data_IF_229074397757
#
_entry.id   IF_229074397757
#
_cell.length_a   1.000
_cell.length_b   1.000
_cell.length_c   1.000
_cell.angle_alpha   90.00
_cell.angle_beta   90.00
_cell.angle_gamma   90.00
#
_symmetry.space_group_name_H-M   'P 1'
#
loop_
_entity.id
_entity.type
_entity.pdbx_description
1 polymer ?
#
# COMPACT_ATOMS: atom_id res chain seq x y z
N UNK A 1 8.65 16.69 -18.32
CA UNK A 1 7.38 15.03 -18.29
C UNK A 1 5.85 15.40 -17.19
N UNK A 2 4.94 15.41 -18.19
CA UNK A 2 3.50 15.01 -17.52
C UNK A 2 3.14 13.62 -16.50
N UNK A 3 2.62 13.43 -15.79
CA UNK A 3 2.52 12.41 -15.52
C UNK A 3 1.39 12.50 -14.68
N UNK A 4 0.39 11.28 -14.77
CA UNK A 4 -1.15 10.87 -14.00
C UNK A 4 -0.68 10.70 -12.78
N UNK A 5 -1.33 10.58 -11.68
CA UNK A 5 -1.42 10.28 -10.57
C UNK A 5 -2.26 9.54 -10.07
N UNK A 6 -3.01 8.18 -10.37
CA UNK A 6 -4.23 7.85 -10.19
C UNK A 6 -4.55 7.23 -8.15
N UNK A 7 -5.85 6.90 -8.03
CA UNK A 7 -6.01 7.27 -6.32
C UNK A 7 -5.78 7.75 -5.44
N UNK A 8 -5.37 9.33 -5.73
CA UNK A 8 -4.87 9.86 -4.72
C UNK A 8 -5.67 10.58 -3.47
N UNK A 9 -4.76 10.39 -2.56
CA UNK A 9 -5.24 10.92 -1.50
C UNK A 9 -4.58 12.41 -1.13
N UNK A 10 -5.22 13.51 -0.14
CA UNK A 10 -4.35 14.49 0.28
C UNK A 10 -3.20 14.64 0.63
N UNK A 11 -2.79 13.59 1.49
CA UNK A 11 -1.54 13.12 1.47
C UNK A 11 -0.29 12.43 0.61
N UNK A 12 -1.06 11.82 -0.32
CA UNK A 12 -0.30 11.60 -1.74
C UNK A 12 0.02 12.78 -2.24
N UNK A 13 -0.87 13.95 -2.47
CA UNK A 13 -0.83 15.18 -2.98
C UNK A 13 0.66 16.07 -2.22
N UNK A 14 0.25 16.59 -0.99
CA UNK A 14 1.16 17.00 -0.39
C UNK A 14 2.53 16.49 -0.58
N UNK A 15 3.08 15.03 -0.24
CA UNK A 15 4.55 14.57 -0.72
C UNK A 15 4.91 14.34 -1.98
N UNK A 16 3.69 14.12 -3.08
CA UNK A 16 4.31 14.32 -4.20
C UNK A 16 4.95 15.39 -4.82
N UNK A 17 3.90 16.55 -4.20
CA UNK A 17 4.13 18.25 -4.81
C UNK A 17 5.52 18.47 -4.04
N UNK A 18 5.97 18.47 -3.09
CA UNK A 18 6.62 18.90 -1.97
C UNK A 18 8.55 17.81 -2.70
N UNK A 19 8.40 16.38 -2.95
CA UNK A 19 9.72 16.06 -4.09
C UNK A 19 9.78 16.31 -5.04
N UNK A 20 8.70 16.60 -5.81
CA UNK A 20 8.54 17.08 -7.39
C UNK A 20 8.93 18.83 -7.47
N UNK A 21 9.23 19.44 -6.46
CA UNK A 21 9.76 20.43 -6.46
C UNK A 21 11.52 20.68 -6.94
N UNK A 22 11.97 19.46 -6.64
CA UNK A 22 13.26 19.29 -6.75
C UNK A 22 13.43 18.69 -8.27
N UNK A 23 12.23 18.02 -8.90
CA UNK A 23 12.37 17.19 -10.37
C UNK A 23 11.58 18.04 -11.21
N UNK A 24 10.53 18.96 -10.80
CA UNK A 24 9.51 19.62 -11.51
C UNK A 24 8.89 18.81 -12.62
N UNK A 25 8.08 18.02 -12.23
CA UNK A 25 6.98 17.37 -13.48
C UNK A 25 5.58 18.18 -13.16
N UNK A 26 5.25 17.99 -14.36
CA UNK A 26 3.34 18.55 -14.53
C UNK A 26 2.95 17.47 -13.91
N UNK A 27 2.61 17.37 -12.46
CA UNK A 27 1.40 16.53 -12.15
C UNK A 27 0.07 16.91 -11.67
N UNK A 28 -0.42 15.84 -12.44
CA UNK A 28 -1.88 15.59 -12.24
C UNK A 28 -2.38 14.29 -11.67
N UNK A 29 -3.27 14.89 -10.43
CA UNK A 29 -3.92 13.81 -9.79
C UNK A 29 -5.47 13.62 -10.03
N UNK A 30 -6.11 12.06 -9.97
CA UNK A 30 -6.97 11.92 -9.76
C UNK A 30 -7.28 11.02 -8.84
N UNK A 31 -8.38 11.35 -7.78
CA UNK A 31 -8.81 10.97 -6.92
C UNK A 31 -9.36 9.17 -7.08
N UNK A 32 -10.15 9.21 -8.13
CA UNK A 32 -10.09 7.30 -8.88
C UNK A 32 -9.54 6.74 -8.99
N UNK A 33 -9.77 5.44 -9.19
CA UNK A 33 -9.24 4.53 -9.44
C UNK A 33 -8.71 4.96 -11.29
N UNK A 34 -7.44 3.88 -11.54
CA UNK A 34 -6.75 3.36 -12.91
C UNK A 34 -7.94 2.14 -13.31
N UNK A 35 -8.44 2.48 -14.13
CA UNK A 35 -8.97 1.02 -15.24
C UNK A 35 -9.20 1.01 -16.34
N UNK A 36 -9.89 0.35 -17.22
CA UNK A 36 -9.95 0.53 -18.30
C UNK A 36 -10.84 1.64 -19.27
N UNK A 37 -11.65 2.28 -17.83
CA UNK A 37 -12.75 3.20 -18.43
C UNK A 37 -12.08 4.42 -18.12
N UNK A 38 -11.40 4.65 -17.31
CA UNK A 38 -10.37 6.06 -17.05
C UNK A 38 -9.30 5.72 -17.30
N UNK A 39 -8.28 4.94 -18.40
CA UNK A 39 -6.75 4.94 -18.89
C UNK A 39 -7.26 5.78 -19.81
N UNK A 40 -7.92 6.59 -20.59
CA UNK A 40 -8.32 7.77 -21.35
C UNK A 40 -7.93 9.17 -20.69
N UNK A 41 -8.17 9.03 -19.90
CA UNK A 41 -7.88 10.51 -18.65
C UNK A 41 -5.92 10.69 -18.53
N UNK A 42 -5.41 9.75 -18.92
CA UNK A 42 -4.00 9.68 -18.83
C UNK A 42 -3.70 10.68 -20.29
N UNK A 43 -4.54 10.80 -21.25
CA UNK A 43 -4.40 11.66 -22.68
C UNK A 43 -2.75 12.51 -22.34
N UNK A 44 -2.27 12.37 -22.88
CA UNK A 44 -0.62 13.77 -23.07
C UNK A 44 -0.14 13.59 -21.81
N UNK A 45 -0.10 12.20 -20.95
CA UNK A 45 1.08 12.32 -20.16
C UNK A 45 1.66 10.86 -20.61
N UNK A 46 3.01 11.48 -20.17
CA UNK A 46 4.25 9.99 -20.80
C UNK A 46 4.53 9.07 -19.69
N UNK A 47 3.68 9.40 -18.23
CA UNK A 47 3.49 8.25 -17.54
C UNK A 47 2.91 8.25 -16.15
N UNK A 48 2.49 7.11 -15.70
CA UNK A 48 1.17 7.11 -14.74
C UNK A 48 1.77 6.39 -13.03
N UNK A 49 1.17 7.02 -12.49
CA UNK A 49 1.92 6.14 -11.13
C UNK A 49 0.21 5.95 -10.56
N UNK A 50 0.69 4.51 -9.92
CA UNK A 50 -0.59 4.11 -9.93
C UNK A 50 -0.14 3.38 -8.40
N UNK A 51 -1.53 2.77 -7.65
CA UNK A 51 -1.20 2.31 -6.48
C UNK A 51 -2.02 0.53 -6.26
N UNK A 52 -2.14 0.26 -5.38
CA UNK A 52 -2.39 -0.75 -5.12
C UNK A 52 -3.45 -1.72 -5.94
N UNK A 53 -4.59 -0.98 -5.68
CA UNK A 53 -6.19 -1.27 -6.44
C UNK A 53 -6.40 -0.88 -7.64
N UNK A 54 -5.22 0.17 -8.00
CA UNK A 54 -5.47 0.63 -9.41
C UNK A 54 -5.14 -0.38 -10.86
N UNK A 55 -6.18 -0.92 -11.76
CA UNK A 55 -5.59 -2.04 -13.00
C UNK A 55 -4.68 -1.79 -13.90
N UNK A 56 -4.07 -2.28 -13.65
CA UNK A 56 -3.07 -2.51 -14.83
C UNK A 56 -3.03 -3.85 -15.64
N UNK A 57 -4.40 -4.19 -16.35
CA UNK A 57 -4.07 -5.41 -17.09
C UNK A 57 -4.16 -5.02 -18.29
N UNK A 58 -4.08 -6.37 -19.04
CA UNK A 58 -3.53 -5.97 -20.87
C UNK A 58 -4.47 -5.33 -21.05
N UNK A 59 -5.68 -4.76 -21.03
CA UNK A 59 -6.17 -3.53 -21.92
C UNK A 59 -6.12 -2.13 -21.34
N UNK A 60 -5.98 -2.82 -20.22
CA UNK A 60 -5.38 -0.68 -19.84
C UNK A 60 -4.38 -0.45 -20.15
N UNK A 61 -3.61 -1.02 -20.03
CA UNK A 61 -1.68 -1.30 -20.50
C UNK A 61 -2.13 -0.72 -21.98
N UNK A 62 -2.61 -1.11 -22.98
CA UNK A 62 -2.93 -0.88 -24.27
C UNK A 62 -3.52 0.51 -24.37
N UNK A 63 -4.54 0.63 -24.16
CA UNK A 63 -5.31 1.72 -23.38
C UNK A 63 -4.76 3.15 -23.31
N UNK A 64 -3.42 2.65 -22.14
CA UNK A 64 -2.41 4.00 -21.95
C UNK A 64 -1.35 3.96 -22.89
N UNK A 65 -0.77 2.97 -23.32
CA UNK A 65 0.30 3.03 -24.82
C UNK A 65 -0.64 3.69 -25.87
N UNK A 66 -1.64 3.59 -26.23
CA UNK A 66 -2.23 4.65 -27.18
C UNK A 66 -2.48 6.02 -26.30
N UNK A 67 -2.76 6.29 -25.32
CA UNK A 67 -2.69 7.52 -24.84
C UNK A 67 -1.17 8.13 -24.96
N UNK A 68 -0.14 7.52 -25.15
CA UNK A 68 1.44 8.11 -25.25
C UNK A 68 1.98 7.76 -23.96
N UNK A 69 2.03 6.86 -23.08
CA UNK A 69 2.03 6.31 -21.73
C UNK A 69 3.44 5.72 -22.35
N UNK A 70 4.67 5.91 -21.60
CA UNK A 70 6.36 5.04 -21.65
C UNK A 70 6.03 4.61 -20.30
N UNK A 71 6.03 4.97 -19.24
CA UNK A 71 6.15 4.95 -17.81
C UNK A 71 5.28 4.56 -16.54
N UNK A 72 5.13 3.28 -16.25
CA UNK A 72 3.90 3.20 -15.00
C UNK A 72 4.92 3.12 -13.74
N UNK A 73 4.79 4.00 -12.78
CA UNK A 73 5.74 3.67 -11.70
C UNK A 73 4.62 3.70 -10.34
N UNK A 74 4.99 1.99 -9.96
CA UNK A 74 3.81 2.05 -8.39
C UNK A 74 4.11 2.64 -7.17
N UNK A 75 3.04 2.97 -6.87
CA UNK A 75 4.06 3.69 -5.26
C UNK A 75 3.86 2.37 -4.39
N UNK A 76 3.97 1.36 -4.26
CA UNK A 76 4.24 0.41 -3.56
C UNK A 76 4.75 -0.64 -4.04
N UNK A 77 4.82 -1.69 -3.15
CA UNK A 77 6.25 -2.25 -3.40
C UNK A 77 5.68 -3.68 -4.06
N UNK A 78 3.63 -4.13 -3.81
CA UNK A 78 3.65 -5.26 -4.50
C UNK A 78 3.03 -4.43 -6.21
N UNK A 79 2.78 -5.63 -6.94
CA UNK A 79 3.07 -5.44 -8.77
C UNK A 79 1.88 -6.66 -8.72
N UNK A 80 1.17 -6.98 -8.61
CA UNK A 80 0.40 -8.20 -8.98
C UNK A 80 -0.98 -7.57 -9.55
N UNK A 81 -0.88 -6.40 -9.82
CA UNK A 81 -1.73 -5.69 -10.44
C UNK A 81 -1.78 -5.22 -12.07
N UNK A 82 -0.14 -5.45 -12.13
CA UNK A 82 0.55 -5.15 -13.40
C UNK A 82 0.31 -6.45 -14.46
N UNK A 83 -0.20 -6.80 -15.68
CA UNK A 83 0.36 -7.22 -15.95
C UNK A 83 1.72 -6.82 -17.01
N UNK A 84 2.62 -7.71 -16.51
CA UNK A 84 4.20 -7.63 -16.50
C UNK A 84 4.59 -7.62 -18.19
N UNK A 85 3.91 -8.95 -18.26
CA UNK A 85 4.33 -9.24 -19.75
C UNK A 85 3.70 -8.69 -21.07
N UNK A 86 2.71 -8.57 -20.36
CA UNK A 86 1.77 -7.31 -21.65
C UNK A 86 2.24 -5.88 -21.32
N UNK A 87 3.21 -5.76 -20.10
CA UNK A 87 3.89 -4.04 -20.02
C UNK A 87 5.03 -4.20 -21.06
N UNK A 88 6.07 -5.68 -21.61
CA UNK A 88 7.19 -6.23 -22.02
C UNK A 88 6.94 -5.92 -23.34
N UNK A 89 5.98 -6.61 -24.02
CA UNK A 89 5.33 -6.24 -24.88
C UNK A 89 4.92 -5.09 -25.79
N UNK A 90 3.94 -4.47 -25.07
CA UNK A 90 3.84 -3.02 -25.75
C UNK A 90 5.01 -1.78 -25.43
N UNK A 91 6.09 -2.19 -24.64
CA UNK A 91 7.19 -1.17 -24.76
C UNK A 91 7.23 -0.46 -23.41
N UNK A 92 6.47 -0.94 -22.26
CA UNK A 92 5.67 -0.02 -21.03
C UNK A 92 7.24 -0.11 -20.23
N UNK A 93 7.35 0.74 -19.39
CA UNK A 93 9.03 0.99 -18.42
C UNK A 93 7.83 0.77 -17.00
N UNK A 94 7.86 -0.42 -16.50
CA UNK A 94 6.96 -0.35 -15.16
C UNK A 94 8.28 -0.54 -14.06
N UNK A 95 8.08 0.43 -13.29
CA UNK A 95 9.05 0.28 -11.93
C UNK A 95 8.15 0.48 -10.48
N UNK A 96 8.88 0.06 -9.21
CA UNK A 96 7.88 0.21 -8.23
C UNK A 96 8.80 0.67 -7.13
N UNK A 97 8.36 0.69 -5.64
CA UNK A 97 9.54 1.10 -4.52
C UNK A 97 9.79 -0.83 -4.34
N UNK A 98 10.78 -1.35 -4.18
CA UNK A 98 11.15 -2.47 -3.67
C UNK A 98 11.06 -2.84 -2.63
N UNK A 99 11.28 -2.08 -1.52
CA UNK A 99 10.95 -2.02 0.10
C UNK A 99 10.79 -0.20 0.51
N UNK A 100 9.90 -0.37 1.34
CA UNK A 100 9.46 0.80 2.26
C UNK A 100 9.79 0.62 3.78
N UNK A 101 9.21 -0.56 4.24
CA UNK A 101 9.09 -0.52 5.73
C UNK A 101 8.91 -1.84 6.25
N UNK A 102 9.33 -2.88 6.44
CA UNK A 102 9.24 -4.39 6.82
C UNK A 102 8.86 -3.88 8.10
N UNK A 103 9.63 -3.48 8.80
CA UNK A 103 9.53 -3.11 10.15
C UNK A 103 8.28 -2.55 10.48
N UNK A 104 7.53 -1.36 9.59
CA UNK A 104 6.50 -1.32 10.22
C UNK A 104 4.97 -2.05 9.67
N UNK A 105 5.26 -2.89 9.06
CA UNK A 105 4.17 -3.88 8.48
C UNK A 105 4.47 -4.69 9.36
N UNK A 106 5.23 -5.18 9.82
CA UNK A 106 5.41 -6.27 11.48
C UNK A 106 4.71 -5.49 12.23
N UNK A 107 5.78 -4.40 12.68
CA UNK A 107 5.05 -3.74 14.24
C UNK A 107 3.42 -3.69 14.19
N UNK A 108 2.82 -3.28 12.55
CA UNK A 108 1.41 -3.15 12.67
C UNK A 108 0.52 -4.50 13.18
N UNK A 109 1.30 -5.26 12.26
CA UNK A 109 0.76 -6.67 12.90
C UNK A 109 0.58 -7.13 13.72
N UNK A 110 1.59 -6.78 14.64
CA UNK A 110 2.01 -7.24 15.94
C UNK A 110 0.99 -6.21 16.80
N UNK A 111 0.48 -5.11 16.74
CA UNK A 111 -0.58 -4.06 16.96
C UNK A 111 -1.64 -4.58 16.91
N UNK A 112 -2.57 -5.12 15.81
CA UNK A 112 -3.64 -5.95 15.37
C UNK A 112 -3.83 -6.76 16.31
N UNK A 113 -2.34 -7.83 16.62
CA UNK A 113 -2.58 -9.21 17.56
C UNK A 113 -2.81 -8.68 18.99
N UNK A 114 -1.96 -7.92 19.40
CA UNK A 114 -2.23 -7.54 20.74
C UNK A 114 -3.58 -6.35 21.15
N UNK A 115 -3.90 -6.20 20.23
CA UNK A 115 -5.25 -5.23 19.86
C UNK A 115 -6.63 -5.95 20.54
N UNK A 116 -6.73 -7.22 19.34
CA UNK A 116 -7.96 -8.32 19.32
C UNK A 116 -7.11 -9.30 20.26
N UNK A 117 -6.15 -9.62 20.93
CA UNK A 117 -6.00 -10.64 22.34
C UNK A 117 -6.52 -9.43 23.29
N UNK A 118 -5.91 -8.36 23.89
CA UNK A 118 -6.63 -7.70 24.70
C UNK A 118 -7.62 -6.90 24.95
N UNK A 119 -8.44 -6.66 23.67
CA UNK A 119 -9.80 -6.50 23.49
C UNK A 119 -10.20 -4.73 23.53
N UNK A 120 -8.53 -4.38 23.31
CA UNK A 120 -8.25 -2.67 23.19
C UNK A 120 -9.24 -2.12 22.84
N UNK A 121 -9.69 -2.04 21.34
CA UNK A 121 -11.04 -1.21 20.74
C UNK A 121 -12.06 -1.37 21.79
N UNK A 122 -12.44 -2.40 22.23
CA UNK A 122 -13.77 -2.92 22.77
C UNK A 122 -13.69 -2.35 24.43
N UNK A 123 -12.62 -2.07 24.53
CA UNK A 123 -12.46 -1.23 26.51
C UNK A 123 -12.19 0.07 26.28
N UNK A 124 -11.99 0.34 24.66
CA UNK A 124 -11.50 1.78 24.81
C UNK A 124 -13.48 2.30 24.18
N UNK A 125 -13.88 1.62 23.37
CA UNK A 125 -15.29 1.97 23.33
C UNK A 125 -16.34 1.63 24.73
N UNK A 126 -15.79 0.80 25.64
CA UNK A 126 -16.49 0.40 26.85
C UNK A 126 -16.79 2.00 27.74
N UNK A 127 -15.63 2.00 28.02
CA UNK A 127 -14.75 4.14 28.70
C UNK A 127 -15.84 5.08 28.43
N UNK A 128 -15.47 5.30 26.87
CA UNK A 128 -16.16 5.94 26.49
C UNK A 128 -17.51 6.03 26.89
N UNK A 129 -18.23 4.86 26.94
CA UNK A 129 -19.78 4.84 27.18
C UNK A 129 -20.05 5.05 28.79
N UNK A 130 -18.90 5.30 29.54
CA UNK A 130 -18.89 5.34 31.23
C UNK A 130 -19.27 4.02 31.54
N UNK A 131 -18.77 2.34 30.75
CA UNK A 131 -18.62 1.52 30.75
C UNK A 131 -17.13 0.91 31.39
N UNK A 132 -17.45 0.50 32.80
CA UNK A 132 -16.24 0.12 33.08
C UNK A 132 -16.11 -1.57 33.53
N UNK A 133 -17.19 -2.13 33.05
CA UNK A 133 -16.98 -4.10 33.13
C UNK A 133 -15.84 -4.51 32.89
N UNK A 134 -15.32 -5.38 33.51
CA UNK A 134 -14.17 -5.93 32.91
C UNK A 134 -14.77 -7.49 31.98
N UNK A 135 -16.29 -7.84 31.86
CA UNK A 135 -16.79 -8.70 31.62
C UNK A 135 -16.33 -9.33 30.00
N UNK A 136 -15.73 -10.13 29.30
CA UNK A 136 -15.76 -10.53 27.93
C UNK A 136 -14.42 -9.18 27.30
N UNK A 137 -13.40 -9.30 28.41
CA UNK A 137 -12.42 -8.42 27.46
C UNK A 137 -10.82 -9.41 28.54
N UNK A 138 -10.91 -10.43 29.33
CA UNK A 138 -10.16 -11.14 29.40
C UNK A 138 -9.44 -11.34 28.08
N UNK A 139 -8.31 -11.44 28.16
CA UNK A 139 -7.35 -11.96 26.88
C UNK A 139 -5.98 -12.75 27.64
N UNK A 140 -5.56 -13.72 26.88
CA UNK A 140 -4.10 -14.28 27.31
C UNK A 140 -2.68 -13.59 27.07
N UNK A 141 -1.77 -14.04 28.24
CA UNK A 141 -0.02 -13.27 28.05
C UNK A 141 0.82 -13.86 26.98
N UNK A 142 1.20 -13.15 26.27
CA UNK A 142 1.95 -13.69 25.14
C UNK A 142 3.18 -14.29 25.50
N UNK A 143 3.67 -14.16 26.65
CA UNK A 143 4.72 -15.00 27.11
C UNK A 143 5.10 -16.24 27.64
N UNK A 144 5.84 -16.74 27.51
CA UNK A 144 5.88 -18.54 27.61
C UNK A 144 5.21 -19.07 26.45
N UNK A 145 4.45 -17.85 24.96
CA UNK A 145 3.77 -19.10 24.13
C UNK A 145 4.24 -18.82 22.80
N UNK A 146 4.26 -19.72 21.96
CA UNK A 146 4.67 -20.52 20.52
C UNK A 146 4.45 -19.49 19.93
N UNK A 147 4.95 -19.41 18.52
CA UNK A 147 4.54 -18.37 17.67
C UNK A 147 5.30 -18.59 16.26
N UNK A 148 4.07 -19.47 15.33
CA UNK A 148 4.96 -19.46 14.31
C UNK A 148 4.52 -18.78 13.15
N UNK A 149 5.70 -18.47 12.51
CA UNK A 149 5.65 -17.48 11.14
C UNK A 149 6.02 -18.38 10.46
N UNK A 150 4.87 -18.30 8.55
CA UNK A 150 4.89 -18.60 8.07
C UNK A 150 5.64 -17.74 6.86
N UNK A 151 6.70 -18.17 5.93
CA UNK A 151 7.63 -16.91 5.37
C UNK A 151 8.26 -15.99 6.05
N UNK A 152 9.50 -16.42 6.06
CA UNK A 152 10.87 -15.90 6.56
C UNK A 152 11.86 -14.76 5.54
N UNK A 153 10.75 -14.31 4.58
CA UNK A 153 10.91 -13.03 4.29
C UNK A 153 11.52 -11.51 5.45
N UNK A 154 11.37 -9.97 4.65
CA UNK A 154 12.00 -9.24 5.72
C UNK A 154 11.03 -8.66 6.95
N UNK A 155 9.68 -8.99 6.06
CA UNK A 155 8.77 -8.93 7.37
C UNK A 155 8.54 -10.05 8.02
N UNK A 156 8.64 -11.35 8.14
CA UNK A 156 8.83 -12.35 8.56
C UNK A 156 9.48 -12.36 9.66
N UNK A 157 11.34 -11.87 9.36
CA UNK A 157 11.90 -11.88 10.25
C UNK A 157 11.53 -10.67 11.24
N UNK A 158 11.48 -9.81 10.49
CA UNK A 158 11.05 -8.13 11.83
C UNK A 158 9.85 -9.02 12.93
N UNK A 159 8.98 -9.60 12.52
CA UNK A 159 8.23 -9.80 13.15
C UNK A 159 8.32 -10.86 13.61
N UNK A 160 9.45 -11.92 13.08
CA UNK A 160 10.04 -12.65 14.65
C UNK A 160 11.05 -12.07 15.52
N UNK A 161 11.62 -10.94 15.52
CA UNK A 161 12.08 -10.07 16.21
C UNK A 161 11.44 -9.41 17.33
N UNK A 162 10.14 -8.92 16.84
CA UNK A 162 9.18 -8.55 18.02
C UNK A 162 8.44 -9.57 18.79
N UNK A 163 7.92 -10.70 18.37
CA UNK A 163 7.69 -11.83 18.38
C UNK A 163 8.61 -12.23 19.76
N UNK A 164 9.84 -12.52 19.67
CA UNK A 164 11.11 -13.15 20.53
C UNK A 164 11.09 -11.88 21.87
N UNK A 165 10.89 -10.74 21.53
CA UNK A 165 10.97 -9.88 22.67
C UNK A 165 9.18 -10.32 23.86
N UNK A 166 8.71 -10.75 23.60
CA UNK A 166 7.11 -11.20 24.22
C UNK A 166 8.07 -12.69 25.26
N UNK A 167 9.29 -12.78 25.51
CA UNK A 167 9.52 -13.73 25.69
C UNK A 167 8.83 -15.39 25.52
#
# INVERSE_FOLDING_TARGET
MKLAVYSTKQYDKKYLQHVNEAYGFELEFFDFLLSEKTAKTAHGCEGVCIFVNDDGSRPVLEELKKQGVKYIALRCAGFNNVDLDAAKELGLRVVRVPAYSPEAVAEHAIGMMMSLNRRIHRAYQRTRDANFSLEGLTGFTMYGKTAGVIGTGKIGVAALRILKGFG
#
